data_IF_236862546372
#
_entry.id   IF_236862546372
#
_cell.length_a   1.000
_cell.length_b   1.000
_cell.length_c   1.000
_cell.angle_alpha   90.00
_cell.angle_beta   90.00
_cell.angle_gamma   90.00
#
_symmetry.space_group_name_H-M   'P 1'
#
loop_
_entity.id
_entity.type
_entity.pdbx_description
1 polymer ?
#
# COMPACT_ATOMS: atom_id res chain seq x y z
N UNK A 1 -14.12 28.04 -17.18
CA UNK A 1 -13.87 28.39 -15.69
C UNK A 1 -13.91 27.14 -14.66
N UNK A 2 -13.15 26.86 -13.66
CA UNK A 2 -12.84 26.22 -12.81
C UNK A 2 -13.71 26.38 -11.81
N UNK A 3 -14.35 25.76 -11.17
CA UNK A 3 -14.97 26.15 -9.91
C UNK A 3 -14.20 25.97 -8.76
N UNK A 4 -14.24 27.16 -7.81
CA UNK A 4 -13.11 27.00 -7.16
C UNK A 4 -12.56 26.21 -5.88
N UNK A 5 -14.03 25.30 -5.75
CA UNK A 5 -14.36 24.01 -4.64
C UNK A 5 -14.02 22.83 -4.83
N UNK A 6 -13.15 22.51 -6.34
CA UNK A 6 -12.73 20.87 -6.57
C UNK A 6 -11.35 20.54 -6.03
N UNK A 7 -11.62 20.19 -4.84
CA UNK A 7 -10.47 19.33 -4.07
C UNK A 7 -10.01 18.16 -5.51
N UNK A 8 -9.01 18.36 -5.88
CA UNK A 8 -8.22 16.86 -6.31
C UNK A 8 -7.36 16.01 -5.26
N UNK A 9 -7.98 15.28 -4.71
CA UNK A 9 -6.94 13.96 -4.03
C UNK A 9 -6.27 13.39 -5.25
N UNK A 10 -4.88 13.32 -5.42
CA UNK A 10 -4.11 12.92 -5.73
C UNK A 10 -3.79 11.79 -5.17
N UNK A 11 -3.84 10.63 -5.12
CA UNK A 11 -3.62 9.38 -4.43
C UNK A 11 -2.55 8.96 -5.07
N UNK A 12 -1.13 9.11 -4.92
CA UNK A 12 0.15 8.88 -5.27
C UNK A 12 0.00 7.55 -4.23
N UNK A 13 -0.11 5.73 -4.63
CA UNK A 13 0.11 5.15 -4.65
C UNK A 13 1.97 5.58 -4.69
N UNK A 14 2.81 4.99 -3.81
CA UNK A 14 4.19 5.70 -3.71
C UNK A 14 4.38 3.83 -4.50
N UNK A 15 5.26 3.83 -5.96
CA UNK A 15 5.54 2.83 -6.93
C UNK A 15 7.00 2.77 -5.54
N UNK A 16 7.53 1.18 -4.91
CA UNK A 16 8.67 1.05 -4.31
C UNK A 16 9.48 0.75 -5.50
N UNK A 17 10.00 2.72 -5.35
CA UNK A 17 11.03 2.74 -6.40
C UNK A 17 12.48 2.82 -5.42
N UNK A 18 13.23 1.89 -5.30
CA UNK A 18 14.45 1.59 -4.59
C UNK A 18 15.26 3.40 -4.97
N UNK A 19 15.53 3.13 -6.80
CA UNK A 19 16.30 4.43 -7.57
C UNK A 19 15.68 3.93 -8.79
N UNK A 20 15.83 5.34 -9.64
CA UNK A 20 15.17 5.36 -10.26
C UNK A 20 15.76 6.34 -11.50
N UNK A 21 15.65 6.40 -13.31
CA UNK A 21 16.72 7.55 -13.75
C UNK A 21 15.25 7.55 -14.87
N UNK A 22 14.31 8.81 -14.88
CA UNK A 22 13.64 9.44 -15.81
C UNK A 22 14.04 10.00 -16.89
N UNK A 23 15.22 10.84 -16.93
CA UNK A 23 15.77 11.83 -17.44
C UNK A 23 15.01 12.88 -17.80
N UNK A 24 14.08 12.99 -16.78
CA UNK A 24 13.39 13.90 -17.13
C UNK A 24 13.62 15.39 -17.00
N UNK A 25 15.16 15.68 -16.09
CA UNK A 25 15.89 17.32 -16.04
C UNK A 25 16.81 17.21 -17.44
N UNK A 26 16.22 18.20 -18.44
CA UNK A 26 16.77 18.78 -19.04
C UNK A 26 18.70 19.27 -18.55
N UNK A 27 19.13 18.99 -19.24
CA UNK A 27 20.53 19.55 -18.58
C UNK A 27 21.53 19.19 -17.31
N UNK A 28 20.85 18.30 -16.80
CA UNK A 28 21.84 17.74 -15.76
C UNK A 28 22.58 16.19 -16.53
N UNK A 29 23.94 16.40 -16.18
CA UNK A 29 24.71 14.95 -16.59
C UNK A 29 24.20 14.15 -15.76
N UNK A 30 23.12 13.51 -15.87
CA UNK A 30 21.72 12.96 -15.22
C UNK A 30 22.67 11.57 -14.42
N UNK A 31 23.84 11.62 -14.02
CA UNK A 31 24.25 10.93 -13.42
C UNK A 31 23.69 10.22 -12.17
N UNK A 32 23.19 10.79 -11.15
CA UNK A 32 22.54 10.94 -9.73
C UNK A 32 20.94 10.34 -10.17
N UNK A 33 20.68 9.68 -9.34
CA UNK A 33 19.25 8.85 -9.68
C UNK A 33 17.82 9.99 -9.26
N UNK A 34 16.84 10.20 -10.46
CA UNK A 34 15.99 11.23 -10.61
C UNK A 34 14.90 10.81 -8.96
N UNK A 35 15.03 9.42 -8.91
CA UNK A 35 13.87 9.25 -7.66
C UNK A 35 14.90 8.13 -7.30
N UNK A 36 14.80 8.26 -5.79
CA UNK A 36 15.61 7.74 -4.92
C UNK A 36 15.08 6.99 -3.32
N UNK A 37 14.39 5.88 -3.27
CA UNK A 37 14.15 5.81 -1.69
C UNK A 37 15.23 5.95 -0.52
N UNK A 38 15.21 6.57 0.72
CA UNK A 38 16.09 6.34 1.83
C UNK A 38 17.22 5.71 1.58
N UNK A 39 18.63 6.12 1.98
CA UNK A 39 19.82 6.01 1.94
C UNK A 39 20.21 5.23 0.41
N UNK A 40 19.76 6.20 -0.29
CA UNK A 40 19.71 5.59 -1.98
C UNK A 40 20.45 7.42 -2.51
N UNK A 41 19.89 8.32 -2.03
CA UNK A 41 20.21 10.15 -2.78
C UNK A 41 21.54 10.11 -2.89
N UNK A 42 22.23 9.63 -2.91
CA UNK A 42 23.86 9.98 -4.13
C UNK A 42 23.82 8.51 -5.18
N UNK A 43 22.63 7.36 -5.28
CA UNK A 43 23.23 6.79 -6.38
C UNK A 43 23.03 7.16 -7.88
N UNK A 44 24.38 7.17 -8.45
CA UNK A 44 24.48 7.35 -9.65
C UNK A 44 24.53 5.62 -10.95
N UNK A 45 24.37 6.38 -11.54
CA UNK A 45 24.62 5.45 -13.53
C UNK A 45 26.00 6.20 -13.39
N UNK A 46 26.80 5.09 -13.97
CA UNK A 46 28.09 5.53 -14.98
C UNK A 46 28.49 4.27 -15.39
N UNK A 47 29.14 5.04 -16.48
CA UNK A 47 29.58 4.24 -17.91
C UNK A 47 30.94 3.90 -17.11
N UNK A 48 31.16 2.45 -17.39
CA UNK A 48 32.30 1.91 -17.25
C UNK A 48 33.17 1.24 -18.01
N UNK A 49 34.58 0.72 -17.95
CA UNK A 49 35.33 -0.09 -18.91
C UNK A 49 35.54 -1.79 -18.09
N UNK A 50 36.17 -2.37 -18.79
CA UNK A 50 36.22 -3.80 -17.85
C UNK A 50 37.90 -3.64 -16.83
N UNK A 51 38.08 -2.42 -17.05
CA UNK A 51 39.51 -2.00 -16.11
C UNK A 51 38.91 -1.34 -15.05
N UNK A 52 37.96 -0.67 -14.84
CA UNK A 52 37.33 0.31 -13.85
C UNK A 52 37.17 1.52 -14.29
N UNK A 53 38.28 1.79 -15.13
CA UNK A 53 37.77 3.12 -15.60
C UNK A 53 35.87 3.86 -15.87
N UNK A 54 35.79 4.90 -15.31
CA UNK A 54 34.82 5.53 -15.44
C UNK A 54 34.95 6.55 -16.90
N UNK A 55 33.82 6.63 -17.39
CA UNK A 55 33.68 7.78 -18.82
C UNK A 55 32.94 8.63 -18.45
N UNK A 56 32.33 9.92 -19.19
CA UNK A 56 31.82 10.74 -19.39
C UNK A 56 30.56 9.83 -20.34
N UNK A 57 29.47 10.34 -20.17
CA UNK A 57 28.58 9.89 -20.68
C UNK A 57 27.58 11.69 -20.95
N UNK A 58 26.35 11.77 -22.52
CA UNK A 58 25.73 13.01 -22.68
C UNK A 58 24.18 12.32 -22.22
N UNK A 59 23.08 13.11 -21.70
CA UNK A 59 22.03 13.17 -22.20
C UNK A 59 21.73 13.31 -22.71
N UNK A 60 20.86 13.34 -23.35
CA UNK A 60 20.23 13.39 -25.14
C UNK A 60 19.32 13.01 -25.53
N UNK A 61 17.37 14.11 -25.62
CA UNK A 61 16.63 13.98 -25.83
C UNK A 61 16.61 13.64 -27.30
N UNK A 62 17.13 13.97 -28.09
CA UNK A 62 16.99 13.85 -29.51
C UNK A 62 17.34 12.25 -29.92
N UNK A 63 18.16 11.46 -29.37
CA UNK A 63 18.91 10.11 -29.70
C UNK A 63 17.22 9.53 -30.75
N UNK A 64 17.24 9.28 -31.93
CA UNK A 64 15.93 8.44 -32.16
C UNK A 64 14.27 9.05 -31.64
N UNK A 65 14.51 10.32 -31.32
CA UNK A 65 13.37 10.71 -30.88
C UNK A 65 13.29 10.85 -29.44
N UNK A 66 13.62 10.41 -28.23
CA UNK A 66 14.12 10.25 -27.20
C UNK A 66 13.54 9.00 -26.91
N UNK A 67 13.09 8.22 -25.56
CA UNK A 67 12.11 7.22 -24.94
C UNK A 67 10.68 7.98 -24.51
N UNK A 68 9.94 8.08 -25.72
CA UNK A 68 8.54 8.56 -25.51
C UNK A 68 8.76 10.34 -24.89
N UNK A 69 9.60 11.09 -25.77
CA UNK A 69 9.90 12.13 -25.82
C UNK A 69 10.93 12.73 -24.78
N UNK A 70 11.24 11.98 -23.85
CA UNK A 70 12.47 12.28 -22.85
C UNK A 70 13.90 11.83 -23.17
N UNK A 71 14.88 12.50 -22.85
CA UNK A 71 15.97 12.23 -22.54
C UNK A 71 16.49 10.61 -22.38
N UNK A 72 17.53 10.05 -22.44
CA UNK A 72 18.40 8.78 -22.51
C UNK A 72 20.09 9.00 -22.22
N UNK A 73 20.70 7.87 -21.21
CA UNK A 73 21.98 8.18 -21.26
C UNK A 73 22.59 7.51 -22.43
N UNK A 74 23.58 8.04 -23.01
CA UNK A 74 24.11 7.57 -24.24
C UNK A 74 25.38 7.29 -24.14
N UNK A 75 26.02 6.52 -24.84
CA UNK A 75 27.11 6.07 -25.16
C UNK A 75 27.13 5.57 -26.27
N UNK A 76 28.20 6.56 -27.21
CA UNK A 76 28.73 6.65 -28.68
C UNK A 76 30.20 6.15 -28.49
N UNK A 77 30.70 6.36 -29.59
CA UNK A 77 32.05 5.21 -29.57
C UNK A 77 33.30 6.23 -29.88
N UNK A 78 32.33 7.64 -30.39
CA UNK A 78 32.80 8.62 -31.02
C UNK A 78 33.32 9.63 -29.34
N UNK A 79 32.11 9.25 -28.62
CA UNK A 79 32.42 10.10 -26.96
C UNK A 79 33.33 9.72 -26.40
N UNK A 80 33.07 7.75 -26.27
CA UNK A 80 34.05 7.19 -25.40
C UNK A 80 35.72 6.90 -25.83
N UNK A 81 35.56 6.97 -27.14
CA UNK A 81 37.25 6.71 -27.59
C UNK A 81 37.13 5.12 -27.57
N UNK A 82 36.12 4.32 -26.89
CA UNK A 82 36.25 2.74 -26.63
C UNK A 82 35.38 2.32 -27.89
N UNK A 83 36.54 0.93 -28.07
CA UNK A 83 35.15 0.21 -29.28
C UNK A 83 34.20 -0.23 -28.84
N UNK A 84 33.33 -1.07 -29.71
CA UNK A 84 31.83 -1.05 -29.45
C UNK A 84 31.80 -2.59 -28.64
N UNK A 85 31.38 -2.40 -27.58
CA UNK A 85 30.92 -3.17 -26.78
C UNK A 85 32.17 -3.27 -25.35
N UNK A 86 32.82 -2.46 -25.40
CA UNK A 86 34.19 -2.21 -24.68
C UNK A 86 33.38 -1.52 -22.99
N UNK A 87 32.26 -0.49 -22.98
CA UNK A 87 31.88 -0.10 -22.23
C UNK A 87 30.66 -0.68 -22.02
N UNK A 88 30.13 -0.54 -20.37
CA UNK A 88 28.87 -1.18 -19.95
C UNK A 88 28.42 0.04 -18.76
N UNK A 89 26.66 0.16 -18.50
CA UNK A 89 26.35 1.00 -17.74
C UNK A 89 26.47 0.17 -16.39
N UNK A 90 26.85 0.88 -15.11
CA UNK A 90 26.49 0.16 -13.57
C UNK A 90 26.36 1.10 -12.74
N UNK A 91 24.78 0.66 -11.86
CA UNK A 91 24.97 1.36 -10.37
C UNK A 91 24.86 0.40 -9.50
N UNK A 92 25.12 0.82 -8.11
CA UNK A 92 25.05 0.59 -6.74
C UNK A 92 24.29 1.10 -6.33
N UNK A 93 23.66 0.39 -5.36
CA UNK A 93 22.51 0.85 -4.57
C UNK A 93 22.20 0.16 -3.47
N UNK A 94 21.55 0.66 -2.34
CA UNK A 94 21.39 -0.22 -1.20
C UNK A 94 19.46 -0.42 -0.89
N UNK A 95 19.77 -2.09 -1.14
CA UNK A 95 18.52 -2.86 -0.96
C UNK A 95 17.98 -2.97 0.81
N UNK A 96 18.80 -2.49 1.66
CA UNK A 96 18.78 -3.31 3.23
C UNK A 96 17.03 -3.35 3.75
N UNK A 97 16.01 -2.47 2.59
CA UNK A 97 14.79 -2.18 3.22
C UNK A 97 13.89 -2.89 2.26
N UNK A 98 14.34 -3.34 1.23
CA UNK A 98 13.68 -4.12 0.32
C UNK A 98 14.23 -5.95 0.16
N UNK A 99 12.40 -6.00 -0.90
CA UNK A 99 12.43 -7.91 -0.84
C UNK A 99 12.34 -7.52 -2.68
N UNK A 100 11.86 -8.68 -3.28
CA UNK A 100 11.38 -8.66 -4.90
C UNK A 100 11.58 -8.21 -5.31
N UNK A 101 13.30 -7.95 -5.47
CA UNK A 101 13.57 -7.00 -6.37
C UNK A 101 13.59 -6.78 -7.99
N UNK A 102 13.50 -5.65 -8.96
CA UNK A 102 13.28 -5.78 -10.15
C UNK A 102 13.65 -4.76 -10.85
N UNK A 103 14.51 -4.52 -11.70
CA UNK A 103 15.29 -3.85 -12.72
C UNK A 103 14.46 -3.99 -14.14
N UNK A 104 13.91 -2.60 -14.30
CA UNK A 104 13.59 -2.61 -16.05
C UNK A 104 14.19 -1.23 -16.32
N UNK A 105 14.23 -1.60 -17.55
CA UNK A 105 15.08 -0.86 -18.16
C UNK A 105 14.69 -0.65 -20.01
N UNK A 106 15.21 0.32 -21.03
CA UNK A 106 14.84 0.63 -21.95
C UNK A 106 16.07 0.51 -23.02
N UNK A 107 16.73 -0.03 -23.86
CA UNK A 107 17.62 -0.25 -24.88
C UNK A 107 17.32 0.23 -25.92
N UNK A 108 18.19 1.09 -26.83
CA UNK A 108 17.98 1.53 -27.78
C UNK A 108 19.74 1.57 -28.70
N UNK A 109 19.67 0.63 -29.69
CA UNK A 109 21.12 0.93 -30.63
C UNK A 109 20.81 2.09 -31.63
N UNK A 110 22.01 3.14 -31.96
CA UNK A 110 22.05 4.02 -32.89
C UNK A 110 22.66 3.05 -34.58
N UNK A 111 22.52 3.43 -35.59
CA UNK A 111 23.42 2.68 -36.70
C UNK A 111 24.47 1.28 -36.66
N UNK A 112 24.96 1.15 -35.29
CA UNK A 112 25.57 -0.43 -35.22
C UNK A 112 26.30 -0.77 -33.36
N UNK A 113 25.53 -1.97 -33.19
CA UNK A 113 26.20 -2.36 -31.72
C UNK A 113 25.54 -4.01 -31.62
N UNK A 114 26.24 -4.93 -30.96
CA UNK A 114 25.70 -5.71 -30.47
C UNK A 114 24.30 -6.17 -30.15
N UNK A 115 23.65 -7.24 -30.72
CA UNK A 115 22.30 -7.45 -31.06
C UNK A 115 21.44 -7.21 -29.55
N UNK A 116 22.25 -7.74 -28.15
CA UNK A 116 22.11 -8.24 -27.01
C UNK A 116 23.03 -7.82 -25.91
N UNK A 117 22.01 -7.43 -24.84
CA UNK A 117 22.75 -6.66 -23.54
C UNK A 117 22.40 -7.58 -22.78
N UNK A 118 23.21 -7.95 -22.17
CA UNK A 118 22.86 -9.07 -20.65
C UNK A 118 22.87 -7.97 -19.75
N UNK A 119 21.75 -7.78 -18.51
CA UNK A 119 21.60 -7.16 -17.60
C UNK A 119 21.97 -8.23 -16.22
N UNK A 120 22.88 -8.27 -15.56
CA UNK A 120 23.36 -8.77 -14.40
C UNK A 120 24.02 -7.98 -13.29
N UNK A 121 23.78 -8.75 -12.10
CA UNK A 121 23.67 -8.14 -10.72
C UNK A 121 25.20 -8.83 -10.17
N UNK A 122 25.41 -8.24 -9.15
CA UNK A 122 26.50 -8.75 -8.26
C UNK A 122 26.17 -7.78 -7.02
N UNK A 123 26.85 -8.37 -5.70
CA UNK A 123 26.87 -8.02 -4.31
C UNK A 123 28.13 -8.01 -3.66
N UNK A 124 29.11 -8.40 -4.67
CA UNK A 124 30.41 -7.69 -4.38
C UNK A 124 31.24 -6.28 -5.60
N UNK A 125 30.57 -6.37 -6.55
CA UNK A 125 31.12 -5.64 -7.62
C UNK A 125 32.06 -6.30 -8.39
N UNK A 126 32.58 -7.63 -8.62
CA UNK A 126 33.21 -8.26 -8.89
C UNK A 126 32.16 -9.70 -9.84
N UNK A 127 31.91 -10.81 -8.73
CA UNK A 127 31.40 -11.57 -9.32
C UNK A 127 29.76 -10.95 -9.54
N UNK A 128 29.85 -11.54 -10.95
CA UNK A 128 28.38 -11.33 -12.06
C UNK A 128 27.64 -12.53 -12.34
N UNK A 129 26.12 -12.12 -11.82
CA UNK A 129 25.47 -13.47 -12.14
C UNK A 129 24.38 -12.74 -13.53
N UNK A 130 23.90 -13.28 -14.57
CA UNK A 130 23.32 -12.43 -15.58
C UNK A 130 21.83 -12.70 -14.81
N UNK A 131 20.72 -11.77 -14.95
CA UNK A 131 19.62 -12.02 -14.81
C UNK A 131 18.88 -11.82 -16.10
N UNK A 132 19.06 -11.64 -16.91
CA UNK A 132 18.33 -11.66 -17.93
C UNK A 132 19.08 -10.64 -19.59
N UNK A 133 18.38 -10.55 -20.44
CA UNK A 133 18.96 -9.69 -21.69
C UNK A 133 18.54 -8.78 -22.59
N UNK A 134 18.80 -7.62 -22.80
CA UNK A 134 17.44 -7.17 -23.81
C UNK A 134 18.08 -6.86 -25.30
N UNK A 135 17.52 -7.84 -26.37
CA UNK A 135 17.68 -8.03 -27.87
C UNK A 135 16.62 -7.25 -28.19
N UNK A 136 17.77 -6.32 -28.93
CA UNK A 136 17.24 -4.96 -29.80
C UNK A 136 17.17 -5.25 -31.41
N UNK A 137 15.80 -5.83 -31.83
CA UNK A 137 15.53 -6.51 -33.36
C UNK A 137 16.24 -5.48 -34.34
N UNK A 138 16.93 -4.02 -34.19
CA UNK A 138 16.96 -3.49 -35.30
C UNK A 138 17.37 -1.79 -34.44
N UNK A 139 18.18 -1.11 -35.17
CA UNK A 139 18.18 0.30 -34.93
C UNK A 139 17.42 1.07 -35.05
N UNK A 140 17.54 2.08 -33.59
CA UNK A 140 16.74 3.28 -33.48
C UNK A 140 15.08 2.75 -33.10
N UNK A 141 15.43 1.44 -32.60
CA UNK A 141 13.88 1.09 -32.16
C UNK A 141 14.24 0.87 -30.29
N UNK A 142 13.51 1.09 -30.01
CA UNK A 142 13.37 0.91 -28.22
C UNK A 142 12.68 0.07 -28.07
N UNK A 143 13.27 -1.23 -27.22
CA UNK A 143 13.15 -2.64 -26.57
C UNK A 143 13.24 -2.77 -24.82
N UNK A 144 12.15 -2.98 -24.69
CA UNK A 144 12.23 -2.43 -22.63
C UNK A 144 12.33 -3.89 -22.44
N UNK A 145 12.82 -3.93 -21.09
CA UNK A 145 13.21 -5.72 -20.08
C UNK A 145 13.07 -5.08 -19.12
N UNK A 146 12.17 -6.16 -18.46
CA UNK A 146 11.82 -6.57 -17.00
C UNK A 146 12.51 -7.80 -16.19
N UNK A 147 13.35 -7.62 -15.28
CA UNK A 147 13.71 -8.84 -14.63
C UNK A 147 13.78 -9.09 -13.53
N UNK A 148 13.87 -9.69 -12.51
CA UNK A 148 13.71 -9.84 -11.39
C UNK A 148 14.93 -10.79 -10.69
N UNK A 149 15.38 -9.98 -9.59
CA UNK A 149 16.76 -10.50 -9.15
C UNK A 149 16.71 -11.49 -8.09
N UNK A 150 17.53 -12.56 -8.00
CA UNK A 150 17.42 -13.72 -7.09
C UNK A 150 17.38 -12.88 -5.40
N UNK A 151 16.55 -13.65 -4.56
CA UNK A 151 16.51 -13.67 -3.67
C UNK A 151 17.67 -13.26 -2.54
N UNK A 152 19.35 -13.47 -3.04
CA UNK A 152 20.12 -13.12 -2.77
C UNK A 152 20.25 -11.29 -2.02
N UNK A 153 19.90 -10.87 -3.45
CA UNK A 153 19.91 -9.28 -3.47
C UNK A 153 18.89 -8.54 -2.53
N UNK A 154 17.72 -9.66 -1.42
CA UNK A 154 17.15 -9.20 -0.66
C UNK A 154 18.14 -8.68 0.00
N UNK A 155 17.56 -7.42 0.96
CA UNK A 155 18.26 -6.90 2.12
C UNK A 155 19.54 -7.12 2.22
N UNK A 156 19.73 -6.18 1.21
CA UNK A 156 21.48 -6.32 0.92
C UNK A 156 21.83 -4.51 0.78
N UNK A 157 22.60 -4.51 1.66
CA UNK A 157 23.62 -2.82 1.81
C UNK A 157 23.79 -2.78 0.43
N UNK A 158 24.57 -3.21 -0.45
CA UNK A 158 24.83 -2.76 -1.39
C UNK A 158 24.39 -4.02 -2.69
N UNK A 159 23.95 -3.25 -3.56
CA UNK A 159 23.18 -4.59 -4.66
C UNK A 159 23.65 -3.63 -6.03
N UNK A 160 24.51 -4.11 -6.82
CA UNK A 160 25.37 -3.75 -8.00
C UNK A 160 24.68 -4.33 -9.36
N UNK A 161 23.86 -3.34 -10.24
CA UNK A 161 23.19 -4.11 -11.71
C UNK A 161 24.29 -3.21 -12.76
N UNK A 162 24.60 -4.17 -13.92
CA UNK A 162 25.16 -3.84 -14.87
C UNK A 162 24.20 -4.10 -16.21
N UNK A 163 24.36 -3.49 -17.68
CA UNK A 163 24.09 -3.26 -18.58
C UNK A 163 25.28 -3.68 -19.17
N UNK A 164 25.73 -4.93 -19.98
CA UNK A 164 26.76 -4.98 -20.77
C UNK A 164 26.60 -5.88 -21.91
N UNK A 165 27.21 -5.83 -22.64
CA UNK A 165 27.10 -6.66 -24.30
C UNK A 165 27.52 -7.76 -24.34
N UNK A 166 26.75 -8.68 -24.77
CA UNK A 166 26.81 -9.95 -24.97
C UNK A 166 27.64 -10.20 -26.23
N UNK A 167 28.73 -10.20 -25.98
CA UNK A 167 30.19 -10.57 -27.11
C UNK A 167 29.83 -11.82 -28.11
N UNK A 168 28.84 -12.77 -27.69
CA UNK A 168 28.12 -13.45 -28.39
C UNK A 168 27.47 -13.36 -29.18
N UNK A 169 26.90 -12.17 -29.21
CA UNK A 169 25.40 -12.04 -29.60
C UNK A 169 26.26 -11.51 -31.11
N UNK A 170 25.62 -11.31 -32.56
CA UNK A 170 25.45 -10.49 -33.57
C UNK A 170 25.29 -9.20 -33.57
N UNK A 171 27.14 -8.87 -34.05
CA UNK A 171 26.74 -7.08 -34.19
C UNK A 171 25.84 -6.73 -35.98
N UNK A 172 24.25 -5.92 -34.70
CA UNK A 172 23.33 -5.82 -35.76
C UNK A 172 24.00 -4.10 -36.41
N UNK A 173 23.03 -3.49 -37.53
CA UNK A 173 23.05 -2.36 -38.08
C UNK A 173 24.24 -2.23 -39.34
N UNK A 174 24.70 -1.13 -39.33
CA UNK A 174 25.77 -0.67 -40.58
C UNK A 174 26.61 0.54 -39.54
N UNK A 175 27.34 0.43 -39.95
CA UNK A 175 28.76 0.91 -39.07
C UNK A 175 28.38 2.85 -39.89
N UNK A 176 28.21 3.48 -38.73
CA UNK A 176 27.89 5.22 -38.88
C UNK A 176 28.88 5.78 -37.92
N UNK A 177 28.73 7.59 -37.75
CA UNK A 177 29.79 8.58 -37.12
C UNK A 177 28.95 8.13 -35.57
N UNK A 178 28.03 7.66 -35.39
CA UNK A 178 28.06 7.44 -33.68
C UNK A 178 27.33 6.13 -33.65
N UNK A 179 28.23 4.77 -34.00
CA UNK A 179 27.90 3.93 -33.08
C UNK A 179 27.65 3.51 -31.68
N UNK A 180 26.96 2.95 -31.11
CA UNK A 180 26.77 2.36 -29.55
C UNK A 180 24.89 2.72 -29.13
N UNK A 181 25.08 2.79 -28.02
CA UNK A 181 24.42 2.28 -27.30
C UNK A 181 23.66 3.49 -26.25
N UNK A 182 21.93 3.32 -26.15
CA UNK A 182 21.40 4.71 -24.99
C UNK A 182 20.29 3.71 -24.45
N UNK A 183 20.30 4.15 -22.89
CA UNK A 183 19.47 3.53 -22.04
C UNK A 183 19.03 4.59 -21.22
N UNK A 184 17.40 4.22 -21.15
CA UNK A 184 15.94 4.49 -20.59
C UNK A 184 15.38 4.07 -19.63
N UNK A 185 14.83 5.18 -18.78
CA UNK A 185 13.44 4.65 -18.02
C UNK A 185 13.89 3.51 -16.92
N UNK A 186 15.66 3.19 -16.36
CA UNK A 186 15.85 2.85 -15.51
C UNK A 186 14.83 2.51 -14.08
N UNK A 187 14.19 1.80 -13.55
CA UNK A 187 13.52 1.49 -12.82
C UNK A 187 13.92 0.57 -11.60
N UNK A 188 14.75 0.47 -10.68
CA UNK A 188 15.02 0.02 -9.38
C UNK A 188 13.70 -0.49 -8.75
N UNK A 189 12.57 -1.48 -8.65
CA UNK A 189 11.79 -1.45 -7.77
C UNK A 189 11.90 -2.59 -6.70
N UNK A 190 11.28 -2.67 -5.85
CA UNK A 190 11.01 -3.79 -4.63
C UNK A 190 9.84 -3.76 -3.75
N UNK A 191 9.38 -4.47 -2.96
CA UNK A 191 8.50 -4.65 -2.03
C UNK A 191 8.87 -3.86 -0.58
N UNK A 192 8.89 -2.96 -0.23
CA UNK A 192 9.48 -2.25 1.13
C UNK A 192 8.89 -3.34 2.48
N UNK A 193 10.06 -3.54 3.25
CA UNK A 193 10.11 -4.34 4.31
C UNK A 193 9.57 -3.49 5.32
N UNK A 194 8.61 -3.64 5.95
CA UNK A 194 8.17 -3.07 7.15
C UNK A 194 9.23 -3.44 7.99
N UNK A 195 9.76 -1.88 8.74
CA UNK A 195 10.50 -1.78 9.84
C UNK A 195 9.29 -2.57 11.31
N UNK A 196 10.53 -3.30 11.62
CA UNK A 196 10.00 -4.11 12.84
C UNK A 196 10.85 -3.66 14.29
N UNK A 197 10.13 -2.87 15.37
CA UNK A 197 10.49 -2.39 16.06
C UNK A 197 10.37 -3.20 17.36
N UNK A 198 10.15 -4.78 16.94
CA UNK A 198 10.33 -5.86 18.00
C UNK A 198 9.09 -5.49 19.19
N UNK A 199 7.96 -4.24 19.19
CA UNK A 199 6.97 -3.89 19.97
C UNK A 199 5.69 -4.41 19.82
N UNK A 200 5.09 -4.81 20.59
CA UNK A 200 3.54 -5.08 20.26
C UNK A 200 2.31 -3.65 20.04
N UNK A 201 1.86 -3.52 19.96
CA UNK A 201 0.93 -2.52 19.50
C UNK A 201 0.09 -2.20 21.11
N UNK A 202 -0.07 -0.91 21.68
CA UNK A 202 -0.32 -0.73 22.47
C UNK A 202 -1.95 0.06 22.73
N UNK A 203 -2.88 -0.53 23.30
CA UNK A 203 -4.51 -0.22 23.35
C UNK A 203 -4.60 1.67 23.96
N UNK A 204 -4.47 2.68 23.11
CA UNK A 204 -4.87 3.83 23.47
C UNK A 204 -6.30 4.18 24.27
N UNK A 205 -7.08 4.11 23.33
CA UNK A 205 -8.52 4.06 23.76
C UNK A 205 -9.63 3.07 22.89
N UNK A 206 -10.92 2.62 24.11
CA UNK A 206 -11.65 2.04 23.71
C UNK A 206 -12.91 2.89 23.82
N UNK A 207 -14.34 2.67 23.14
CA UNK A 207 -15.60 2.87 22.82
C UNK A 207 -16.43 1.28 23.06
N UNK A 208 -17.49 1.22 23.90
CA UNK A 208 -17.60 2.00 24.76
C UNK A 208 -16.30 2.02 26.14
N UNK A 209 -16.38 3.17 26.83
CA UNK A 209 -15.82 3.53 28.15
C UNK A 209 -15.43 2.28 29.25
N UNK A 210 -14.82 1.65 29.62
CA UNK A 210 -14.52 0.90 30.80
C UNK A 210 -15.79 1.83 32.23
N UNK A 211 -16.66 0.39 32.20
CA UNK A 211 -17.46 1.07 33.11
C UNK A 211 -18.73 2.16 32.92
N UNK A 212 -19.06 2.21 31.26
CA UNK A 212 -19.67 2.85 30.57
C UNK A 212 -21.61 2.50 31.22
N UNK A 213 -22.09 3.34 31.28
CA UNK A 213 -23.46 2.66 31.93
C UNK A 213 -24.85 3.00 30.86
N UNK A 214 -24.26 3.80 29.91
CA UNK A 214 -25.45 4.55 28.89
C UNK A 214 -25.09 3.55 27.38
N UNK A 215 -24.36 2.37 27.36
CA UNK A 215 -24.08 2.46 25.96
C UNK A 215 -25.43 1.76 25.12
N UNK A 216 -25.15 1.68 24.06
CA UNK A 216 -26.64 1.59 23.28
C UNK A 216 -26.66 -0.19 23.08
N UNK A 217 -27.92 -0.38 22.95
CA UNK A 217 -28.53 -2.36 23.12
C UNK A 217 -28.04 -2.02 21.42
N UNK A 218 -27.77 -1.92 20.55
CA UNK A 218 -27.02 -2.22 18.95
C UNK A 218 -26.16 -0.61 18.98
N UNK A 219 -24.75 -1.23 18.93
CA UNK A 219 -23.67 -0.98 18.53
C UNK A 219 -22.51 -1.10 17.69
N UNK A 220 -20.71 -0.48 18.96
CA UNK A 220 -19.79 -1.36 18.37
C UNK A 220 -18.88 -0.80 19.76
N UNK A 221 -18.17 -2.17 19.49
CA UNK A 221 -16.96 -1.71 20.48
C UNK A 221 -16.15 -1.34 19.39
N UNK A 222 -14.91 -0.57 19.77
CA UNK A 222 -13.98 0.38 18.55
C UNK A 222 -13.21 0.34 19.94
N UNK A 223 -11.65 -0.22 19.63
CA UNK A 223 -10.23 -0.34 19.72
C UNK A 223 -9.49 0.76 19.25
N UNK A 224 -9.08 1.70 19.50
CA UNK A 224 -7.48 2.37 18.82
C UNK A 224 -6.34 1.85 19.65
N UNK A 225 -5.30 1.74 18.73
CA UNK A 225 -4.29 1.76 19.47
C UNK A 225 -3.08 2.80 19.20
N UNK A 226 -1.60 2.57 19.11
CA UNK A 226 -0.90 3.82 18.72
C UNK A 226 -0.57 3.92 17.87
N UNK A 227 -0.33 2.19 16.89
CA UNK A 227 0.07 1.94 15.46
C UNK A 227 -1.12 1.08 14.89
N UNK A 228 -0.34 0.95 13.54
CA UNK A 228 -1.42 0.12 12.98
C UNK A 228 -1.45 -1.43 12.96
N UNK A 229 -2.67 -1.72 12.85
CA UNK A 229 -2.84 -3.30 14.07
C UNK A 229 -3.63 -3.98 12.54
N UNK A 230 -3.22 -5.70 12.79
CA UNK A 230 -3.94 -6.48 12.28
C UNK A 230 -4.96 -7.43 13.25
N UNK A 231 -5.52 -8.22 12.73
CA UNK A 231 -5.81 -9.50 14.08
C UNK A 231 -5.39 -10.60 12.87
N UNK A 232 -4.86 -11.35 14.05
CA UNK A 232 -4.51 -12.66 13.68
C UNK A 232 -5.42 -13.95 13.35
N UNK A 233 -4.86 -14.64 12.86
CA UNK A 233 -5.54 -16.16 12.35
C UNK A 233 -6.32 -16.94 13.42
N UNK A 234 -5.73 -16.23 14.88
CA UNK A 234 -6.27 -17.24 16.09
C UNK A 234 -6.94 -16.19 16.89
N UNK A 235 -7.14 -15.02 16.13
CA UNK A 235 -7.98 -13.72 16.95
C UNK A 235 -9.51 -14.16 17.73
N UNK A 236 -9.79 -14.09 18.74
CA UNK A 236 -10.65 -14.33 19.44
C UNK A 236 -11.44 -12.90 20.28
N UNK A 237 -12.36 -12.57 20.16
CA UNK A 237 -13.02 -11.69 20.73
C UNK A 237 -14.85 -12.33 21.05
N UNK A 238 -14.88 -12.07 22.09
CA UNK A 238 -16.41 -12.15 22.46
C UNK A 238 -16.84 -11.12 23.35
N UNK A 239 -18.59 -11.10 23.39
CA UNK A 239 -19.28 -10.21 24.47
C UNK A 239 -20.31 -11.30 25.51
N UNK A 240 -20.10 -11.39 26.66
CA UNK A 240 -20.18 -12.23 27.49
C UNK A 240 -20.06 -13.72 26.90
N UNK A 241 -19.22 -13.95 26.27
CA UNK A 241 -18.65 -15.17 25.56
C UNK A 241 -19.41 -15.39 24.41
N UNK A 242 -20.49 -14.69 23.74
CA UNK A 242 -20.64 -14.87 22.08
C UNK A 242 -19.20 -13.80 21.75
N UNK A 243 -19.05 -14.94 20.25
CA UNK A 243 -18.20 -14.81 19.34
C UNK A 243 -18.58 -13.15 18.73
N UNK A 244 -17.61 -12.63 18.20
CA UNK A 244 -17.44 -11.23 17.57
C UNK A 244 -16.66 -11.55 16.56
N UNK A 245 -16.91 -10.98 15.43
CA UNK A 245 -15.98 -10.70 13.92
C UNK A 245 -15.82 -9.23 13.95
N UNK A 246 -14.48 -9.08 14.20
CA UNK A 246 -13.94 -7.58 14.21
C UNK A 246 -13.59 -7.30 11.99
N UNK A 247 -13.68 -5.85 12.42
CA UNK A 247 -12.89 -4.89 11.01
C UNK A 247 -11.58 -4.01 11.33
N UNK A 248 -10.95 -4.52 10.77
CA UNK A 248 -9.53 -3.52 10.67
C UNK A 248 -9.73 -2.41 9.87
N UNK A 249 -9.16 -1.26 10.70
CA UNK A 249 -9.04 -0.02 9.71
C UNK A 249 -7.30 0.71 10.32
N UNK A 250 -6.35 0.92 9.62
CA UNK A 250 -5.34 1.63 10.25
C UNK A 250 -5.25 1.26 11.57
N UNK A 251 -5.37 2.07 12.34
CA UNK A 251 -4.91 2.02 13.97
C UNK A 251 -6.21 1.70 14.58
N UNK A 252 -7.27 1.02 14.07
CA UNK A 252 -8.86 0.57 14.85
C UNK A 252 -9.30 -0.62 14.46
N UNK A 253 -9.64 -1.41 15.45
CA UNK A 253 -10.88 -2.69 15.00
C UNK A 253 -12.34 -2.46 15.90
N UNK A 254 -12.95 -2.67 15.01
CA UNK A 254 -14.17 -2.59 15.58
C UNK A 254 -15.22 -3.58 15.24
N UNK A 255 -16.05 -3.96 16.88
CA UNK A 255 -16.41 -5.41 16.34
C UNK A 255 -18.40 -4.83 16.51
N UNK A 256 -18.99 -4.67 15.77
CA UNK A 256 -20.38 -4.78 15.68
C UNK A 256 -21.07 -5.78 16.79
N UNK A 257 -22.31 -5.23 17.61
CA UNK A 257 -23.34 -5.80 18.14
C UNK A 257 -24.67 -5.05 17.88
N UNK A 258 -25.56 -6.37 18.37
CA UNK A 258 -27.14 -5.51 18.29
C UNK A 258 -28.16 -6.87 19.19
N UNK A 259 -28.61 -6.35 19.78
CA UNK A 259 -29.90 -6.88 20.48
C UNK A 259 -29.09 -7.32 22.10
N UNK A 260 -28.68 -6.56 22.54
CA UNK A 260 -28.00 -6.42 23.86
C UNK A 260 -29.52 -6.08 24.70
N UNK A 261 -29.71 -6.68 26.00
CA UNK A 261 -30.60 -6.47 27.00
C UNK A 261 -29.98 -4.93 27.42
N UNK A 262 -31.92 -4.53 27.76
CA UNK A 262 -31.32 -3.07 28.52
C UNK A 262 -31.30 -3.15 29.97
N UNK A 263 -30.49 -2.01 30.56
CA UNK A 263 -29.81 -2.34 31.87
C UNK A 263 -29.32 -3.49 32.38
N UNK A 264 -28.25 -3.88 31.40
CA UNK A 264 -27.56 -4.45 31.66
C UNK A 264 -25.95 -4.79 31.39
N UNK A 265 -24.92 -5.07 32.17
CA UNK A 265 -23.42 -5.58 32.21
C UNK A 265 -23.37 -6.36 31.20
N UNK A 266 -22.16 -6.26 30.35
CA UNK A 266 -22.14 -6.94 28.94
C UNK A 266 -20.05 -6.53 29.33
N UNK A 267 -19.54 -7.65 29.17
CA UNK A 267 -18.06 -8.10 29.17
C UNK A 267 -17.74 -8.28 28.08
N UNK A 268 -16.73 -7.26 27.12
CA UNK A 268 -15.63 -7.78 26.28
C UNK A 268 -14.36 -8.26 26.41
N UNK A 269 -14.19 -9.36 25.89
CA UNK A 269 -12.87 -9.94 26.14
C UNK A 269 -12.01 -10.16 24.49
N UNK A 270 -11.10 -9.77 24.69
CA UNK A 270 -10.06 -10.03 22.77
C UNK A 270 -8.86 -10.25 23.71
N UNK A 271 -8.20 -12.05 23.67
CA UNK A 271 -7.58 -12.50 23.66
C UNK A 271 -6.09 -12.34 23.79
N UNK A 272 -5.27 -12.82 24.49
CA UNK A 272 -3.64 -12.46 24.14
C UNK A 272 -3.67 -12.99 22.70
N UNK A 273 -2.78 -12.55 21.90
CA UNK A 273 -1.57 -13.13 20.25
C UNK A 273 -3.14 -12.63 19.30
N UNK A 274 -4.53 -11.79 19.73
CA UNK A 274 -5.77 -11.95 18.70
C UNK A 274 -5.07 -10.76 17.88
N UNK A 275 -4.46 -9.47 18.34
CA UNK A 275 -3.71 -7.88 17.88
C UNK A 275 -2.46 -8.27 17.39
N UNK A 276 -2.00 -8.07 16.36
CA UNK A 276 -0.72 -7.80 16.35
C UNK A 276 -0.27 -6.43 15.40
N UNK A 277 0.81 -5.97 15.36
CA UNK A 277 1.41 -4.80 14.06
C UNK A 277 1.49 -5.71 12.81
N UNK A 278 2.13 -5.12 11.97
CA UNK A 278 2.02 -5.46 10.72
C UNK A 278 2.87 -6.26 10.80
N UNK A 279 4.29 -6.60 11.50
CA UNK A 279 5.43 -7.18 11.87
C UNK A 279 5.24 -8.19 12.56
N UNK A 280 4.20 -8.74 13.38
CA UNK A 280 3.67 -9.75 13.53
C UNK A 280 4.04 -10.25 15.35
N UNK A 281 4.49 -8.46 16.18
CA UNK A 281 4.52 -8.10 17.08
C UNK A 281 3.16 -8.18 17.83
N UNK A 282 2.86 -9.37 18.28
CA UNK A 282 1.19 -9.70 19.23
C UNK A 282 1.46 -9.21 20.53
N UNK A 283 0.20 -8.51 20.74
CA UNK A 283 -0.08 -8.14 22.01
C UNK A 283 -0.31 -9.44 22.98
N UNK A 284 0.45 -9.37 24.21
CA UNK A 284 1.20 -10.38 25.13
C UNK A 284 -0.25 -10.75 26.26
N UNK A 285 -1.16 -9.48 26.43
CA UNK A 285 -2.05 -9.86 27.35
C UNK A 285 -3.49 -9.67 26.99
N UNK A 286 -4.51 -10.40 27.71
CA UNK A 286 -6.38 -10.08 27.15
C UNK A 286 -6.31 -8.44 27.20
N UNK A 287 -7.52 -7.79 26.15
CA UNK A 287 -7.91 -6.72 26.70
C UNK A 287 -9.68 -7.29 26.74
N UNK A 288 -9.73 -6.53 28.07
CA UNK A 288 -11.08 -7.10 28.81
C UNK A 288 -11.77 -5.77 29.37
N UNK A 289 -13.03 -5.48 29.43
CA UNK A 289 -13.44 -4.29 29.83
C UNK A 289 -15.34 -4.52 29.96
N UNK A 290 -15.90 -4.08 31.12
CA UNK A 290 -17.35 -4.14 31.35
C UNK A 290 -18.02 -3.00 30.68
N UNK A 291 -18.87 -2.77 30.37
CA UNK A 291 -20.14 -1.64 30.45
C UNK A 291 -21.55 -1.82 30.35
N UNK A 292 -22.29 -1.31 30.38
CA UNK A 292 -23.84 -1.54 30.91
C UNK A 292 -24.42 -0.64 30.21
N UNK A 293 -25.47 -1.70 29.06
CA UNK A 293 -26.35 -0.67 28.65
C UNK A 293 -27.41 -0.07 29.10
N UNK A 294 -27.69 0.87 27.99
CA UNK A 294 -28.75 2.18 28.57
C UNK A 294 -29.93 1.40 29.29
N UNK A 295 -30.89 2.17 30.02
CA UNK A 295 -32.38 1.96 30.05
C UNK A 295 -32.92 1.69 29.66
N UNK A 296 -34.11 0.80 29.26
CA UNK A 296 -34.92 1.08 28.30
C UNK A 296 -35.68 2.40 28.15
N UNK A 297 -36.16 2.93 27.36
CA UNK A 297 -36.99 3.96 27.02
C UNK A 297 -38.59 3.87 28.07
N UNK A 298 -38.44 4.70 29.25
CA UNK A 298 -39.68 4.51 29.51
C UNK A 298 -40.83 5.01 28.61
N UNK A 299 -42.06 4.24 28.19
CA UNK A 299 -43.33 4.32 27.62
C UNK A 299 -44.07 5.16 28.41
N UNK A 300 -43.82 6.67 27.86
CA UNK A 300 -44.52 7.70 27.96
C UNK A 300 -45.87 8.12 27.32
N UNK A 301 -46.74 8.77 28.32
CA UNK A 301 -48.39 9.25 27.14
C UNK A 301 -48.20 10.01 26.33
N UNK A 302 -46.82 10.68 26.33
CA UNK A 302 -46.41 11.95 25.37
C UNK A 302 -46.36 11.39 23.98
N UNK A 303 -45.65 10.07 23.99
CA UNK A 303 -45.53 8.96 22.92
C UNK A 303 -47.04 8.31 22.68
N UNK A 304 -47.94 8.08 23.22
CA UNK A 304 -48.56 6.96 22.60
C UNK A 304 -49.89 7.72 23.31
N UNK A 305 -50.75 7.89 22.56
CA UNK A 305 -52.39 8.39 22.79
C UNK A 305 -53.25 7.16 23.75
N UNK A 306 -52.59 6.01 23.70
CA UNK A 306 -52.95 5.54 25.12
C UNK A 306 -52.23 4.04 25.29
N UNK A 307 -52.26 3.76 26.37
CA UNK A 307 -51.14 2.91 26.62
C UNK A 307 -51.85 1.51 27.27
N UNK A 308 -51.96 0.48 26.82
CA UNK A 308 -52.44 -0.68 27.46
C UNK A 308 -51.54 -1.86 28.25
N UNK A 309 -51.61 -1.95 29.39
CA UNK A 309 -53.01 -1.85 30.15
C UNK A 309 -53.15 -1.04 31.10
N UNK A 310 -52.46 0.20 30.94
CA UNK A 310 -52.01 0.98 31.71
C UNK A 310 -53.51 2.43 31.80
N UNK A 311 -53.75 2.47 30.84
CA UNK A 311 -54.86 3.47 30.43
C UNK A 311 -56.40 2.86 30.01
N UNK A 312 -56.51 1.53 30.28
CA UNK A 312 -57.11 0.34 29.90
C UNK A 312 -56.85 -0.82 29.04
N UNK A 313 -58.12 -1.69 29.04
CA UNK A 313 -58.16 -3.06 27.79
C UNK A 313 -57.91 -2.31 26.61
N UNK A 314 -57.06 -3.08 25.51
CA UNK A 314 -57.04 -3.19 23.98
C UNK A 314 -58.21 -3.07 23.82
N UNK A 315 -59.35 -3.12 23.94
CA UNK A 315 -60.74 -2.76 23.26
C UNK A 315 -61.15 -1.33 23.33
N UNK A 316 -60.86 -1.01 25.21
CA UNK A 316 -60.70 0.61 25.56
C UNK A 316 -60.09 1.40 24.26
N UNK A 317 -58.74 0.71 23.65
CA UNK A 317 -57.83 1.60 23.12
C UNK A 317 -58.82 1.55 22.24
N UNK A 318 -59.24 0.80 21.18
CA UNK A 318 -59.70 1.03 19.86
C UNK A 318 -61.44 1.72 19.87
N UNK A 319 -61.78 1.56 21.34
CA UNK A 319 -63.16 2.61 21.01
C UNK A 319 -62.69 3.99 21.21
N UNK A 320 -61.37 4.66 22.12
CA UNK A 320 -61.01 5.63 22.31
C UNK A 320 -60.18 6.22 21.04
N UNK A 321 -59.54 5.33 19.91
CA UNK A 321 -59.35 5.70 18.54
C UNK A 321 -60.45 5.95 17.43
N UNK A 322 -61.20 4.99 17.80
CA UNK A 322 -62.72 5.36 17.32
C UNK A 322 -63.43 6.80 17.46
N UNK A 323 -63.63 7.40 18.89
CA UNK A 323 -63.84 8.62 19.44
C UNK A 323 -63.19 9.65 19.18
N UNK A 324 -61.99 9.67 18.67
CA UNK A 324 -60.89 10.99 18.18
C UNK A 324 -61.49 11.62 17.51
N UNK A 325 -61.12 13.25 18.34
CA UNK A 325 -61.87 14.59 17.32
C UNK A 325 -61.25 15.03 16.19
N UNK A 326 -59.99 14.10 16.14
CA UNK A 326 -59.31 14.55 15.00
C UNK A 326 -58.97 13.37 13.98
N UNK A 327 -59.53 12.93 12.87
CA UNK A 327 -59.44 11.71 12.30
C UNK A 327 -58.47 12.21 11.18
N UNK A 328 -57.49 13.02 11.13
CA UNK A 328 -56.65 13.15 10.48
C UNK A 328 -54.70 12.83 10.67
N UNK A 329 -55.04 12.76 11.86
CA UNK A 329 -53.41 12.16 13.14
C UNK A 329 -53.93 11.32 13.04
N UNK A 330 -52.74 10.06 13.25
CA UNK A 330 -52.72 8.90 14.00
C UNK A 330 -53.37 8.99 15.84
N UNK A 331 -53.56 7.95 15.76
CA UNK A 331 -53.53 7.94 16.85
C UNK A 331 -52.99 6.31 17.69
N UNK A 332 -52.31 6.32 18.39
CA UNK A 332 -51.41 5.83 18.71
C UNK A 332 -51.44 4.68 19.86
N UNK A 333 -51.51 3.57 19.96
CA UNK A 333 -51.73 2.83 20.93
C UNK A 333 -50.19 2.33 20.76
N UNK A 334 -49.73 1.96 22.71
CA UNK A 334 -48.50 0.92 22.78
C UNK A 334 -49.46 0.04 23.82
N UNK A 335 -49.23 -1.30 23.63
CA UNK A 335 -49.29 -2.70 24.03
C UNK A 335 -47.60 -3.12 24.37
N UNK A 336 -47.61 -3.15 26.06
CA UNK A 336 -46.83 -3.42 26.60
C UNK A 336 -47.00 -5.00 26.56
N UNK A 337 -46.19 -5.70 26.84
CA UNK A 337 -45.88 -6.87 26.67
C UNK A 337 -47.32 -7.79 27.75
N UNK A 338 -47.80 -8.70 27.67
CA UNK A 338 -48.54 -9.44 28.31
C UNK A 338 -49.64 -10.29 27.45
N UNK A 339 -50.63 -11.14 27.69
CA UNK A 339 -51.52 -11.74 27.28
C UNK A 339 -52.60 -10.77 27.10
N UNK A 340 -53.26 -10.48 26.05
CA UNK A 340 -54.25 -9.37 26.16
C UNK A 340 -55.56 -10.44 25.00
N UNK A 341 -56.97 -10.19 25.75
CA UNK A 341 -57.73 -10.68 24.89
C UNK A 341 -58.89 -10.07 24.17
N UNK A 342 -58.27 -10.25 22.76
CA UNK A 342 -58.92 -10.05 21.56
C UNK A 342 -59.90 -9.57 21.47
N UNK A 343 -61.18 -8.64 20.94
CA UNK A 343 -62.64 -9.13 20.48
C UNK A 343 -62.77 -9.58 19.52
#
# INVERSE_FOLDING_TARGET
>A
TMNADQTFTATFSAKDYIVAWDFYQEGKEGRTADFAAADNDAVQLVLRDAEGNSYGWLDKSNTAGGYEGKNAAVNWTKTTTKALGETYWQTKFNATAFTDIKVKSSMLYNYNAYETYNVEYSLDGEKWTKVGAIAMPGAKAWTAGEFTLPAEANNQAAVFVRWIADKTSSVKGTTGTNDGIALAQIYITGTAKLFDDGTAPVLQSQVPAVGATNASANGKIVLTFDEKVKLTESAKATLNGQELTGTVSGKTITFAYKGLSYATEYTFALAAGSVADLTDNAIKSDITFSFTTKEKPAVTKALYDFIVPTDGTFTEALAAAAKRADTSKRFRIFIKQGDYKIP
#
